data_IF_485706905270
#
_entry.id   IF_485706905270
#
_cell.length_a   1.000
_cell.length_b   1.000
_cell.length_c   1.000
_cell.angle_alpha   90.00
_cell.angle_beta   90.00
_cell.angle_gamma   90.00
#
_symmetry.space_group_name_H-M   'P 1'
#
loop_
_entity.id
_entity.type
_entity.pdbx_description
1 polymer ?
#
# COMPACT_ATOMS: atom_id res chain seq x y z
N UNK A 1 0.88 -26.24 13.29
CA UNK A 1 1.43 -25.62 12.43
C UNK A 1 -0.69 -25.32 11.84
N UNK A 2 -0.95 -24.00 12.03
CA UNK A 2 -2.39 -23.50 11.45
C UNK A 2 -2.13 -23.66 10.24
N UNK A 3 -3.24 -23.59 9.35
CA UNK A 3 -3.82 -23.79 7.76
C UNK A 3 -3.28 -22.22 6.94
N UNK A 4 -3.27 -20.97 8.15
CA UNK A 4 -2.90 -20.15 7.32
C UNK A 4 -1.27 -20.04 7.05
N UNK A 5 -0.30 -20.59 7.81
CA UNK A 5 1.09 -20.93 8.00
C UNK A 5 1.43 -22.33 7.11
N UNK A 6 0.64 -23.18 6.98
CA UNK A 6 0.70 -23.92 5.51
C UNK A 6 0.49 -23.86 4.54
N UNK A 7 0.20 -22.58 4.28
CA UNK A 7 -0.34 -21.98 2.69
C UNK A 7 0.99 -21.20 2.71
N UNK A 8 1.19 -19.81 3.38
CA UNK A 8 1.86 -19.48 3.52
C UNK A 8 3.39 -19.87 3.38
N UNK A 9 3.55 -21.14 3.18
CA UNK A 9 5.15 -21.66 3.55
C UNK A 9 4.95 -22.70 2.30
N UNK A 10 3.59 -22.84 1.65
CA UNK A 10 3.56 -23.48 0.03
C UNK A 10 4.04 -22.36 -1.01
N UNK A 11 3.04 -21.24 -0.55
CA UNK A 11 3.72 -19.82 -1.43
C UNK A 11 4.94 -19.20 -1.64
N UNK A 12 5.76 -19.14 -0.01
CA UNK A 12 7.05 -19.36 -0.01
C UNK A 12 7.97 -20.21 -0.78
N UNK A 13 7.13 -21.01 -1.13
CA UNK A 13 8.14 -22.81 -1.95
C UNK A 13 7.47 -22.63 -3.27
N UNK A 14 6.86 -21.37 -3.91
CA UNK A 14 6.30 -20.91 -5.55
C UNK A 14 5.27 -21.77 -5.62
N UNK A 15 4.38 -22.93 -4.48
CA UNK A 15 3.52 -23.23 -4.68
C UNK A 15 2.25 -22.61 -5.06
N UNK A 16 1.54 -22.41 -6.59
CA UNK A 16 0.36 -21.42 -6.36
C UNK A 16 -0.98 -22.95 -6.42
N UNK A 17 -2.02 -22.09 -5.16
CA UNK A 17 -3.21 -22.95 -4.82
C UNK A 17 -4.37 -22.23 -5.66
N UNK A 18 -5.53 -23.22 -6.01
CA UNK A 18 -6.57 -22.26 -6.48
C UNK A 18 -7.75 -23.43 -6.59
N UNK A 19 -9.02 -22.78 -6.42
CA UNK A 19 -10.23 -23.20 -6.63
C UNK A 19 -10.57 -23.57 -8.11
N UNK A 20 -10.98 -24.85 -8.66
CA UNK A 20 -11.46 -25.23 -9.36
C UNK A 20 -12.90 -26.14 -9.13
N UNK A 21 -13.73 -25.01 -9.14
CA UNK A 21 -14.95 -25.73 -8.85
C UNK A 21 -15.20 -26.63 -7.37
N UNK A 22 -14.64 -27.52 -6.74
CA UNK A 22 -14.87 -27.72 -5.42
C UNK A 22 -13.75 -28.65 -5.37
N UNK A 23 -12.27 -28.33 -6.38
CA UNK A 23 -11.28 -29.07 -6.42
C UNK A 23 -10.09 -28.40 -5.88
N UNK A 24 -9.06 -28.73 -4.84
CA UNK A 24 -7.85 -27.89 -4.84
C UNK A 24 -6.95 -28.20 -5.68
N UNK A 25 -6.90 -27.04 -6.78
CA UNK A 25 -6.02 -27.25 -7.94
C UNK A 25 -4.59 -26.69 -7.24
N UNK A 26 -3.30 -27.30 -7.76
CA UNK A 26 -1.81 -26.52 -7.08
C UNK A 26 -1.09 -26.75 -8.62
N UNK A 27 0.20 -26.01 -8.40
CA UNK A 27 0.76 -25.79 -9.10
C UNK A 27 2.27 -25.54 -8.41
N UNK A 28 3.49 -26.16 -8.84
CA UNK A 28 4.19 -26.44 -8.13
C UNK A 28 5.81 -26.44 -8.83
N UNK A 29 7.12 -25.38 -8.69
CA UNK A 29 8.36 -25.91 -9.22
C UNK A 29 8.51 -27.68 -8.81
N UNK A 30 9.21 -28.38 -10.16
CA UNK A 30 9.63 -29.34 -9.81
C UNK A 30 10.30 -29.74 -9.11
N UNK A 31 9.63 -30.74 -8.34
CA UNK A 31 10.53 -31.59 -7.01
C UNK A 31 10.42 -30.59 -5.81
N UNK A 32 9.13 -29.90 -5.86
CA UNK A 32 9.04 -29.14 -4.52
C UNK A 32 7.72 -29.94 -3.84
N UNK A 33 6.90 -30.50 -4.52
CA UNK A 33 5.64 -31.36 -4.21
C UNK A 33 6.53 -32.68 -3.60
N UNK A 34 7.21 -32.75 -2.66
CA UNK A 34 7.31 -34.20 -1.60
C UNK A 34 5.82 -34.63 -1.24
N UNK A 35 5.96 -36.31 -1.32
CA UNK A 35 5.20 -37.21 -0.79
C UNK A 35 4.34 -36.55 0.55
N UNK A 36 5.20 -35.55 2.07
CA UNK A 36 4.50 -35.28 3.16
C UNK A 36 3.74 -34.24 2.27
N UNK A 37 4.43 -33.28 1.89
CA UNK A 37 3.69 -31.96 1.20
C UNK A 37 1.95 -32.01 0.87
N UNK A 38 2.16 -33.48 -0.33
CA UNK A 38 1.19 -33.95 -0.72
C UNK A 38 0.19 -34.39 0.56
N UNK A 39 0.34 -35.11 1.42
CA UNK A 39 -0.52 -35.67 2.64
C UNK A 39 -1.05 -34.98 3.43
N UNK A 40 0.27 -33.88 3.62
CA UNK A 40 -0.66 -32.62 4.38
C UNK A 40 -1.77 -31.91 3.55
N UNK A 41 -1.86 -31.71 2.09
CA UNK A 41 -2.53 -31.09 1.86
C UNK A 41 -3.63 -31.78 1.30
N UNK A 42 -3.94 -33.13 1.38
CA UNK A 42 -4.99 -33.65 1.50
C UNK A 42 -5.90 -33.58 2.66
N UNK A 43 -5.18 -34.04 4.31
CA UNK A 43 -5.25 -34.22 5.20
C UNK A 43 -6.18 -32.94 5.78
N UNK A 44 -5.56 -31.74 5.35
CA UNK A 44 -6.09 -30.17 5.82
C UNK A 44 -7.04 -29.85 4.32
N UNK A 45 -7.08 -30.15 3.12
CA UNK A 45 -7.99 -29.81 1.89
C UNK A 45 -9.39 -29.08 2.14
N UNK A 46 -9.73 -29.51 2.98
CA UNK A 46 -11.34 -28.88 3.42
C UNK A 46 -10.70 -27.50 4.25
N UNK A 47 -10.05 -27.61 4.88
CA UNK A 47 -10.06 -26.24 5.89
C UNK A 47 -9.47 -25.13 4.62
N UNK A 48 -8.42 -25.55 3.52
CA UNK A 48 -7.29 -25.12 2.63
C UNK A 48 -8.58 -24.25 1.88
N UNK A 49 -9.59 -25.26 1.65
CA UNK A 49 -10.59 -24.25 0.66
C UNK A 49 -11.47 -23.78 1.20
N UNK A 50 -11.74 -23.58 2.37
CA UNK A 50 -12.50 -22.99 3.47
C UNK A 50 -11.65 -21.26 2.94
N UNK A 51 -10.72 -21.63 3.34
CA UNK A 51 -9.71 -20.17 3.55
C UNK A 51 -9.75 -19.53 2.45
N UNK A 52 -9.48 -20.58 1.61
CA UNK A 52 -9.52 -20.00 -0.36
C UNK A 52 -10.57 -19.14 -0.74
N UNK A 53 -11.92 -20.04 -0.38
CA UNK A 53 -13.16 -19.22 -0.38
C UNK A 53 -13.60 -17.87 0.49
N UNK A 54 -13.05 -18.40 1.79
CA UNK A 54 -13.19 -17.00 2.22
C UNK A 54 -12.29 -15.50 1.87
N UNK A 55 -10.97 -16.19 1.42
CA UNK A 55 -9.90 -14.74 0.55
C UNK A 55 -10.25 -15.03 0.02
N UNK A 56 -11.41 -15.41 -1.42
CA UNK A 56 -11.70 -15.35 -3.08
C UNK A 56 -12.96 -14.09 -2.29
N UNK A 57 -13.75 -14.21 -1.63
CA UNK A 57 -14.76 -13.45 -1.43
C UNK A 57 -14.31 -12.03 -0.59
N UNK A 58 -13.07 -12.12 -0.16
CA UNK A 58 -12.94 -10.79 0.60
C UNK A 58 -11.80 -9.99 -0.84
N UNK A 59 -11.63 -10.54 -1.18
CA UNK A 59 -10.41 -10.82 -2.74
C UNK A 59 -11.59 -9.65 -3.85
N UNK A 60 -12.22 -10.50 -4.30
CA UNK A 60 -13.46 -9.77 -4.53
C UNK A 60 -13.73 -8.54 -4.54
N UNK A 61 -13.31 -8.06 -3.06
CA UNK A 61 -13.38 -6.53 -2.44
C UNK A 61 -12.51 -5.45 -2.38
N UNK A 62 -11.22 -6.64 -2.82
CA UNK A 62 -9.46 -6.05 -2.66
C UNK A 62 -8.61 -6.14 -3.73
N UNK A 63 -9.36 -6.61 -5.04
CA UNK A 63 -8.39 -7.10 -6.36
C UNK A 63 -9.22 -5.89 -7.65
N UNK A 64 -9.78 -4.55 -7.08
CA UNK A 64 -10.25 -3.79 -7.55
C UNK A 64 -8.52 -2.91 -8.49
N UNK A 65 -8.20 -2.94 -9.37
CA UNK A 65 -6.98 -1.82 -9.73
C UNK A 65 -7.24 -0.22 -9.04
N UNK A 66 -6.11 0.18 -8.61
CA UNK A 66 -5.85 1.77 -8.07
C UNK A 66 -6.99 2.11 -8.73
N UNK A 67 -8.04 3.01 -8.39
CA UNK A 67 -8.68 3.86 -9.75
C UNK A 67 -8.20 4.99 -9.74
N UNK A 68 -8.47 6.26 -10.74
CA UNK A 68 -7.81 7.48 -10.52
C UNK A 68 -8.76 8.07 -9.77
N UNK A 69 -8.44 8.88 -9.05
CA UNK A 69 -9.50 9.46 -8.37
C UNK A 69 -9.70 10.87 -8.80
N UNK A 70 -11.03 11.37 -9.11
CA UNK A 70 -10.92 12.90 -9.88
C UNK A 70 -10.12 14.35 -8.80
N UNK A 71 -10.28 14.86 -9.27
CA UNK A 71 -9.36 16.04 -8.78
C UNK A 71 -10.57 17.46 -9.02
N UNK A 72 -11.05 17.50 -9.36
CA UNK A 72 -12.52 18.33 -9.24
C UNK A 72 -13.33 18.59 -7.97
N UNK A 73 -13.35 17.16 -6.94
CA UNK A 73 -13.70 16.82 -5.96
C UNK A 73 -13.28 17.53 -4.77
N UNK A 74 -14.01 17.44 -3.77
CA UNK A 74 -13.22 17.70 -2.42
C UNK A 74 -12.58 16.60 -1.86
N UNK A 75 -11.51 16.77 -1.20
CA UNK A 75 -10.59 15.43 -1.35
C UNK A 75 -10.56 15.71 -0.05
N UNK A 76 -11.01 14.22 0.99
CA UNK A 76 -10.85 14.66 2.24
C UNK A 76 -9.25 13.78 2.92
N UNK A 77 -8.78 14.41 4.15
CA UNK A 77 -7.60 13.90 4.54
C UNK A 77 -7.66 12.75 4.73
N UNK A 78 -7.10 11.54 4.81
CA UNK A 78 -6.50 10.31 5.39
C UNK A 78 -6.51 10.23 6.65
N UNK A 79 -6.54 9.38 7.60
CA UNK A 79 -6.88 8.95 9.02
C UNK A 79 -5.57 9.65 9.33
N UNK A 80 -4.37 9.52 9.16
CA UNK A 80 -3.36 9.74 9.43
C UNK A 80 -3.10 11.01 9.38
N UNK A 81 -3.32 11.92 8.34
CA UNK A 81 -3.10 13.36 8.26
C UNK A 81 -4.49 13.84 9.37
N UNK A 82 -5.75 13.32 9.00
CA UNK A 82 -6.80 14.16 9.96
C UNK A 82 -6.04 14.20 11.73
N UNK A 83 -5.18 12.59 12.34
CA UNK A 83 -4.71 13.25 13.14
C UNK A 83 -3.73 14.15 13.34
N UNK A 84 -2.61 14.39 12.92
CA UNK A 84 -2.01 15.57 12.61
C UNK A 84 -3.01 17.21 12.39
N UNK A 85 -3.38 17.02 11.69
CA UNK A 85 -4.66 18.14 11.80
C UNK A 85 -5.12 18.85 13.27
N UNK A 86 -5.58 17.55 13.55
CA UNK A 86 -6.17 17.29 14.99
C UNK A 86 -4.90 18.38 16.08
N UNK A 87 -3.89 17.25 16.14
CA UNK A 87 -3.07 17.77 16.79
C UNK A 87 -2.12 19.47 16.74
N UNK A 88 -2.42 19.66 15.64
CA UNK A 88 -1.68 21.16 15.16
C UNK A 88 -2.73 22.28 15.52
N UNK A 89 -4.46 21.63 15.59
CA UNK A 89 -5.33 22.64 16.04
C UNK A 89 -5.06 23.29 17.61
N UNK A 90 -4.94 21.67 18.21
CA UNK A 90 -4.72 21.48 19.80
C UNK A 90 -3.75 22.79 20.28
N UNK A 91 -2.47 22.20 19.77
CA UNK A 91 -1.18 22.40 19.95
C UNK A 91 -0.81 24.07 19.43
N UNK A 92 -0.80 25.19 20.18
CA UNK A 92 -0.18 26.30 19.72
C UNK A 92 1.25 26.15 19.27
N UNK A 93 1.13 25.80 17.93
CA UNK A 93 2.51 26.28 17.60
C UNK A 93 3.80 25.14 17.45
N UNK A 94 3.54 23.57 17.56
CA UNK A 94 4.17 22.58 18.21
C UNK A 94 4.90 22.30 16.43
N UNK A 95 6.26 22.48 17.04
CA UNK A 95 7.15 21.52 15.36
C UNK A 95 7.52 20.03 15.82
N UNK A 96 6.65 19.57 16.96
CA UNK A 96 7.28 18.38 17.14
C UNK A 96 7.22 17.33 15.94
N UNK A 97 6.22 17.55 14.88
CA UNK A 97 6.43 16.30 13.64
C UNK A 97 7.21 17.36 12.45
N UNK A 98 7.65 18.13 12.68
CA UNK A 98 8.91 18.56 11.46
C UNK A 98 10.17 17.64 11.57
N UNK A 99 10.03 17.06 10.29
CA UNK A 99 11.36 16.07 10.44
C UNK A 99 12.74 16.67 9.30
N UNK A 100 13.57 17.58 9.92
CA UNK A 100 14.52 18.44 8.76
C UNK A 100 15.39 17.72 8.73
N UNK A 101 15.85 17.61 7.43
CA UNK A 101 17.53 16.83 6.93
C UNK A 101 18.30 17.54 6.15
N UNK A 102 19.33 17.18 6.72
CA UNK A 102 20.64 17.93 6.43
C UNK A 102 21.35 17.27 5.56
N UNK A 103 21.83 17.57 3.86
CA UNK A 103 22.67 16.39 3.20
C UNK A 103 24.40 17.50 2.97
N UNK A 104 25.29 16.67 2.91
CA UNK A 104 27.06 16.97 2.71
C UNK A 104 27.20 16.87 1.36
N UNK A 105 26.77 17.37 0.50
CA UNK A 105 27.43 17.16 -0.98
C UNK A 105 28.58 17.44 -1.33
N UNK A 106 29.56 16.22 -1.70
CA UNK A 106 30.76 16.55 -1.82
C UNK A 106 31.35 16.36 -3.81
N UNK A 107 32.22 16.93 -3.81
CA UNK A 107 32.20 17.62 -5.31
C UNK A 107 31.83 18.75 -6.14
N UNK A 108 31.60 18.69 -7.56
CA UNK A 108 31.07 19.82 -8.47
C UNK A 108 29.41 19.92 -8.22
N UNK A 109 28.54 20.72 -7.96
CA UNK A 109 27.33 20.42 -7.82
C UNK A 109 26.83 21.45 -8.68
N UNK A 110 25.99 20.73 -9.78
CA UNK A 110 25.15 21.40 -10.89
C UNK A 110 24.21 22.07 -9.85
N UNK A 111 23.68 23.14 -9.51
CA UNK A 111 22.74 23.79 -9.49
C UNK A 111 21.46 23.59 -9.75
N UNK A 112 21.55 24.23 -11.07
CA UNK A 112 20.55 23.93 -12.18
C UNK A 112 19.68 22.72 -12.74
N UNK A 113 20.53 21.98 -12.42
CA UNK A 113 20.32 20.45 -12.83
C UNK A 113 19.78 20.11 -11.39
N UNK A 114 20.35 20.31 -9.94
CA UNK A 114 19.63 20.04 -9.40
C UNK A 114 18.07 20.86 -8.93
N UNK A 115 18.30 21.73 -9.03
CA UNK A 115 16.75 22.49 -9.09
C UNK A 115 15.58 22.00 -10.05
N UNK A 116 15.93 21.92 -11.67
CA UNK A 116 14.99 20.81 -12.14
C UNK A 116 14.82 19.79 -11.96
N UNK A 117 15.37 18.85 -11.55
CA UNK A 117 15.00 17.59 -10.70
C UNK A 117 14.48 17.70 -9.43
N UNK A 118 14.58 18.65 -8.36
CA UNK A 118 13.52 18.84 -7.47
C UNK A 118 11.86 19.60 -7.65
N UNK A 119 12.57 20.43 -9.04
CA UNK A 119 10.81 20.44 -9.28
C UNK A 119 10.43 19.53 -10.18
N UNK A 120 11.03 18.85 -11.37
CA UNK A 120 10.17 17.68 -11.63
C UNK A 120 9.57 16.49 -10.16
N UNK A 121 10.67 15.98 -9.77
CA UNK A 121 9.82 15.60 -8.03
C UNK A 121 8.63 16.50 -8.18
N UNK A 122 8.31 17.52 -7.72
CA UNK A 122 7.75 18.25 -6.55
C UNK A 122 6.41 18.46 -7.87
N UNK A 123 6.51 18.46 -9.08
CA UNK A 123 5.63 18.61 -9.99
C UNK A 123 4.78 16.76 -10.08
N UNK A 124 5.30 15.96 -10.16
CA UNK A 124 5.06 14.92 -10.20
C UNK A 124 4.41 14.11 -9.26
N UNK A 125 4.31 14.43 -7.89
CA UNK A 125 4.27 14.01 -6.36
C UNK A 125 3.27 15.09 -6.32
N UNK A 126 1.78 15.01 -6.36
CA UNK A 126 0.72 15.69 -5.74
C UNK A 126 1.25 16.48 -4.15
N UNK A 127 1.17 15.16 -3.24
CA UNK A 127 1.62 15.17 -2.09
C UNK A 127 2.65 16.26 -1.44
N UNK A 128 3.31 16.57 -2.33
CA UNK A 128 4.47 17.60 -2.50
C UNK A 128 4.02 18.89 -2.61
N UNK A 129 2.79 18.76 -2.76
CA UNK A 129 2.10 20.54 -3.32
C UNK A 129 0.72 20.23 -2.45
N UNK A 130 0.21 19.38 -1.94
CA UNK A 130 -0.99 19.41 -0.89
C UNK A 130 -0.86 20.01 0.15
N UNK A 131 -1.79 21.29 0.32
CA UNK A 131 -2.16 22.04 1.39
C UNK A 131 -3.31 21.69 2.34
N UNK A 132 -3.43 22.09 3.71
CA UNK A 132 -4.70 21.85 4.00
C UNK A 132 -5.46 22.26 4.58
N UNK A 133 -6.91 22.73 4.45
CA UNK A 133 -7.61 23.60 4.72
C UNK A 133 -9.15 23.43 5.46
N UNK A 134 -10.32 23.95 5.96
CA UNK A 134 -11.10 23.93 6.54
C UNK A 134 -12.50 24.47 5.35
N UNK A 135 -13.08 23.30 5.39
CA UNK A 135 -14.74 23.87 4.45
C UNK A 135 -16.18 23.28 5.09
N UNK A 136 -16.67 24.11 5.85
CA UNK A 136 -18.16 23.69 6.82
C UNK A 136 -17.64 23.20 7.77
N UNK A 137 -16.05 23.37 8.59
CA UNK A 137 -15.56 22.63 9.74
C UNK A 137 -15.41 20.83 9.69
N UNK A 138 -14.57 20.42 8.20
CA UNK A 138 -14.18 19.34 7.69
C UNK A 138 -12.76 19.56 7.23
N UNK A 139 -12.10 19.34 7.39
CA UNK A 139 -10.89 19.09 6.70
C UNK A 139 -10.17 18.61 5.58
N UNK A 140 -10.14 19.56 4.63
CA UNK A 140 -9.86 18.88 3.30
C UNK A 140 -8.44 18.85 2.78
N UNK A 141 -8.03 18.14 1.89
CA UNK A 141 -6.95 18.51 0.94
C UNK A 141 -6.86 19.25 -0.20
N UNK A 142 -5.95 20.54 -0.11
CA UNK A 142 -6.09 21.76 -1.91
C UNK A 142 -5.04 20.80 -2.49
N UNK A 143 -4.81 20.57 -3.57
CA UNK A 143 -3.73 20.00 -4.31
C UNK A 143 -3.33 21.10 -5.24
N UNK A 144 -2.22 21.81 -4.96
CA UNK A 144 -1.96 23.03 -6.14
C UNK A 144 -1.34 22.99 -7.24
N UNK A 145 -1.59 23.39 -8.52
CA UNK A 145 -0.91 23.04 -9.93
C UNK A 145 0.89 22.80 -9.42
N UNK A 146 1.25 21.91 -10.40
CA UNK A 146 2.64 22.32 -10.23
C UNK A 146 3.19 23.41 -10.42
N UNK A 147 4.45 23.54 -10.23
CA UNK A 147 5.42 25.00 -10.55
C UNK A 147 5.45 24.77 -11.96
N UNK A 148 5.16 25.95 -13.10
CA UNK A 148 5.80 26.46 -13.95
C UNK A 148 7.47 26.35 -14.13
#
# INVERSE_FOLDING_TARGET
MKTVEFVSYLQNLGVKLWIDKDRLGYRSPKGVMTAELKRNLVERKTEILEFLLEVEKTQESVASSIQRISREQVIPLSYAQQRLWFLEKMALSSNAYNMPLTLHLVGKLDYVALQKSLNQIIARHETLRTTFSEINGTPVQIIQPPFE
#
